data_IF_846153719894
#
_entry.id   IF_846153719894
#
_cell.length_a   1.000
_cell.length_b   1.000
_cell.length_c   1.000
_cell.angle_alpha   90.00
_cell.angle_beta   90.00
_cell.angle_gamma   90.00
#
_symmetry.space_group_name_H-M   'P 1'
#
loop_
_entity.id
_entity.type
_entity.pdbx_description
1 polymer ?
#
# COMPACT_ATOMS: atom_id res chain seq x y z
N UNK A 1 -37.88 3.30 20.59
CA UNK A 1 -37.17 1.60 21.02
C UNK A 1 -35.64 1.75 21.32
N UNK A 2 -35.31 1.06 22.33
CA UNK A 2 -33.76 0.54 22.25
C UNK A 2 -33.85 -0.83 22.51
N UNK A 3 -32.41 -1.14 21.86
CA UNK A 3 -31.84 -2.69 21.75
C UNK A 3 -30.85 -2.21 22.75
N UNK A 4 -30.75 -3.43 23.39
CA UNK A 4 -29.40 -3.36 24.32
C UNK A 4 -28.30 -4.67 23.70
N UNK A 5 -27.43 -4.67 23.65
CA UNK A 5 -26.22 -4.83 23.27
C UNK A 5 -25.89 -6.12 22.33
N UNK A 6 -26.39 -4.90 21.14
CA UNK A 6 -26.93 -5.81 20.18
C UNK A 6 -25.21 -6.83 19.60
N UNK A 7 -26.05 -7.60 18.67
CA UNK A 7 -24.52 -8.53 18.26
C UNK A 7 -24.41 -7.79 16.93
N UNK A 8 -23.19 -7.89 15.56
CA UNK A 8 -23.04 -7.37 15.00
C UNK A 8 -24.27 -7.79 13.76
N UNK A 9 -24.84 -8.94 13.78
CA UNK A 9 -26.06 -9.36 12.52
C UNK A 9 -27.19 -8.51 13.07
N UNK A 10 -27.41 -8.38 14.33
CA UNK A 10 -28.47 -7.05 14.90
C UNK A 10 -28.23 -6.23 14.45
N UNK A 11 -26.86 -5.52 14.54
CA UNK A 11 -26.93 -4.24 14.28
C UNK A 11 -27.23 -3.88 12.73
N UNK A 12 -26.74 -4.18 12.51
CA UNK A 12 -26.87 -4.80 10.54
C UNK A 12 -27.67 -4.67 9.78
N UNK A 13 -28.77 -5.68 10.29
CA UNK A 13 -30.45 -5.97 10.10
C UNK A 13 -31.04 -4.77 10.48
N UNK A 14 -30.73 -3.99 11.92
CA UNK A 14 -31.66 -2.43 12.52
C UNK A 14 -30.91 -1.32 11.73
N UNK A 15 -30.16 -1.55 10.79
CA UNK A 15 -29.59 -0.62 10.08
C UNK A 15 -29.69 -0.44 8.91
N UNK A 16 -29.84 -1.61 8.22
CA UNK A 16 -30.55 -1.82 6.77
C UNK A 16 -32.59 -1.79 6.71
N UNK A 17 -32.58 -1.51 7.92
CA UNK A 17 -34.32 -0.94 8.04
C UNK A 17 -34.38 0.61 7.87
N UNK A 18 -33.31 1.22 7.46
CA UNK A 18 -33.61 2.68 8.04
C UNK A 18 -34.12 3.45 8.39
N UNK A 19 -34.33 3.03 10.44
CA UNK A 19 -35.10 3.58 10.66
C UNK A 19 -34.36 4.99 10.99
N UNK A 20 -35.56 5.92 11.53
CA UNK A 20 -35.38 7.21 11.70
C UNK A 20 -34.42 7.33 12.97
N UNK A 21 -33.32 7.66 12.80
CA UNK A 21 -32.38 8.35 14.06
C UNK A 21 -31.87 7.28 14.67
N UNK A 22 -31.37 5.86 13.75
CA UNK A 22 -31.06 5.39 14.11
C UNK A 22 -29.37 5.48 14.61
N UNK A 23 -29.16 5.15 16.25
CA UNK A 23 -27.67 5.38 16.60
C UNK A 23 -27.52 4.51 17.56
N UNK A 24 -26.39 3.75 17.44
CA UNK A 24 -25.60 2.76 18.14
C UNK A 24 -24.51 3.28 18.98
N UNK A 25 -23.91 4.21 20.01
CA UNK A 25 -22.91 4.87 20.26
C UNK A 25 -21.53 3.61 20.63
N UNK A 26 -20.39 3.62 20.07
CA UNK A 26 -19.04 2.67 21.03
C UNK A 26 -19.42 3.04 22.07
N UNK A 27 -18.62 1.89 22.90
CA UNK A 27 -18.01 2.10 24.41
C UNK A 27 -16.91 2.46 24.35
N UNK A 28 -15.71 2.53 23.13
CA UNK A 28 -14.71 2.63 22.53
C UNK A 28 -14.55 3.25 21.69
N UNK A 29 -14.57 5.00 21.70
CA UNK A 29 -14.65 5.87 20.61
C UNK A 29 -13.28 5.94 19.16
N UNK A 30 -12.29 5.18 20.10
CA UNK A 30 -10.67 5.11 19.39
C UNK A 30 -10.44 4.07 19.17
N UNK A 31 -10.44 3.19 17.89
CA UNK A 31 -9.99 2.01 18.12
C UNK A 31 -8.75 1.78 16.46
N UNK A 32 -7.45 1.37 17.65
CA UNK A 32 -6.14 1.10 16.62
C UNK A 32 -6.73 0.51 15.37
N UNK A 33 -5.90 1.13 13.89
CA UNK A 33 -6.23 0.54 12.43
C UNK A 33 -5.48 -1.06 12.91
N UNK A 34 -4.10 -1.04 13.74
CA UNK A 34 -3.40 -2.57 13.43
C UNK A 34 -4.64 -3.97 14.37
N UNK A 35 -5.49 -2.99 14.70
CA UNK A 35 -6.34 -4.03 15.68
C UNK A 35 -8.01 -4.53 14.55
N UNK A 36 -7.70 -4.12 13.57
CA UNK A 36 -8.90 -4.76 12.44
C UNK A 36 -8.82 -4.39 10.83
N UNK A 37 -7.79 -4.04 10.69
CA UNK A 37 -6.65 -4.05 9.42
C UNK A 37 -5.17 -4.41 9.38
N UNK A 38 -5.15 -5.07 8.08
CA UNK A 38 -4.06 -5.72 7.78
C UNK A 38 -3.44 -5.08 6.50
N UNK A 39 -2.61 -4.23 6.37
CA UNK A 39 -1.57 -3.60 5.35
C UNK A 39 -0.25 -4.53 5.35
N UNK A 40 -0.28 -5.06 4.01
CA UNK A 40 1.37 -5.66 3.52
C UNK A 40 1.90 -5.39 2.35
N UNK A 41 3.01 -5.05 2.19
CA UNK A 41 3.43 -4.63 0.37
C UNK A 41 3.83 -5.80 -0.06
N UNK A 42 3.80 -6.23 -1.11
CA UNK A 42 4.88 -6.67 -1.91
C UNK A 42 5.97 -5.75 -2.76
N UNK A 43 7.52 -6.70 -2.59
CA UNK A 43 8.50 -5.55 -3.01
C UNK A 43 8.79 -5.99 -4.33
N UNK A 44 9.30 -5.31 -5.71
CA UNK A 44 9.95 -5.83 -6.60
C UNK A 44 11.18 -6.96 -6.46
N UNK A 45 10.83 -7.77 -7.51
CA UNK A 45 11.15 -8.83 -7.23
C UNK A 45 12.73 -9.10 -6.92
N UNK A 46 13.40 -7.91 -7.99
CA UNK A 46 14.71 -7.32 -6.99
C UNK A 46 15.67 -6.95 -6.11
N UNK A 47 14.27 -7.19 -5.24
CA UNK A 47 15.13 -6.60 -3.84
C UNK A 47 15.14 -8.30 -2.89
N UNK A 48 14.44 -9.22 -3.31
CA UNK A 48 14.87 -10.55 -2.85
C UNK A 48 15.34 -11.15 -3.85
N UNK A 49 16.19 -10.67 -5.20
CA UNK A 49 16.71 -11.46 -6.06
C UNK A 49 18.15 -11.97 -5.42
N UNK A 50 19.06 -12.43 -5.73
CA UNK A 50 20.20 -13.44 -5.69
C UNK A 50 21.03 -12.12 -6.49
N UNK A 51 20.97 -11.02 -7.20
CA UNK A 51 21.62 -9.85 -7.31
C UNK A 51 22.05 -9.29 -6.10
N UNK A 52 21.31 -9.32 -5.42
CA UNK A 52 21.59 -8.04 -4.15
C UNK A 52 22.26 -9.09 -2.68
N UNK A 53 22.39 -10.40 -3.03
CA UNK A 53 23.37 -11.13 -1.83
C UNK A 53 24.91 -10.41 -2.37
N UNK A 54 25.50 -11.31 -1.26
CA UNK A 54 26.71 -10.85 -0.84
C UNK A 54 27.80 -11.64 -1.79
N UNK A 55 27.65 -12.87 -2.00
CA UNK A 55 28.08 -13.20 -3.06
C UNK A 55 28.02 -13.01 -4.65
N UNK A 56 27.41 -12.72 -5.10
CA UNK A 56 27.45 -12.14 -6.73
C UNK A 56 28.15 -10.54 -6.31
N UNK A 57 27.84 -10.21 -5.35
CA UNK A 57 28.59 -8.58 -5.60
C UNK A 57 30.27 -8.63 -4.97
N UNK A 58 30.65 -10.03 -4.05
CA UNK A 58 31.68 -10.25 -4.09
C UNK A 58 32.62 -10.67 -5.58
N UNK A 59 31.66 -11.40 -6.28
CA UNK A 59 32.22 -11.88 -7.27
C UNK A 59 32.29 -11.07 -8.28
N UNK A 60 31.62 -9.68 -8.69
CA UNK A 60 31.79 -8.56 -9.12
C UNK A 60 33.10 -8.12 -8.77
N UNK A 61 33.01 -7.79 -7.50
CA UNK A 61 34.22 -7.25 -6.83
C UNK A 61 35.66 -7.65 -7.48
N UNK A 62 35.54 -8.61 -6.82
CA UNK A 62 36.89 -10.03 -7.52
C UNK A 62 37.06 -9.90 -8.86
N UNK A 63 35.97 -9.82 -9.84
CA UNK A 63 36.16 -9.77 -11.12
C UNK A 63 36.89 -8.34 -11.59
N UNK A 64 36.27 -7.25 -11.05
CA UNK A 64 36.99 -6.16 -11.28
C UNK A 64 37.98 -5.81 -10.61
N UNK A 65 38.71 -6.16 -9.56
CA UNK A 65 39.96 -5.94 -8.96
C UNK A 65 40.90 -5.63 -10.01
N UNK A 66 41.00 -6.13 -10.94
CA UNK A 66 42.23 -5.82 -11.96
C UNK A 66 41.61 -4.36 -12.21
N UNK A 67 43.02 -3.38 -12.26
CA UNK A 67 42.67 -1.88 -12.74
C UNK A 67 43.39 -1.79 -14.24
N UNK A 68 42.78 -3.06 -15.09
CA UNK A 68 43.23 -3.11 -16.35
C UNK A 68 42.08 -3.35 -17.21
N UNK A 69 40.53 -2.95 -16.17
CA UNK A 69 39.25 -2.75 -16.71
C UNK A 69 38.95 -1.72 -17.36
N UNK A 70 38.24 -1.20 -18.71
CA UNK A 70 37.76 -0.19 -18.81
C UNK A 70 36.54 0.14 -17.61
N UNK A 71 36.72 1.79 -17.33
CA UNK A 71 35.81 2.30 -16.17
C UNK A 71 34.33 1.64 -16.64
N UNK A 72 33.68 1.64 -17.93
CA UNK A 72 32.50 1.65 -17.71
C UNK A 72 31.99 0.34 -17.90
N UNK A 73 32.70 -0.98 -17.67
CA UNK A 73 32.92 -2.49 -17.19
C UNK A 73 32.22 -2.98 -16.53
N UNK A 74 30.56 -3.63 -16.74
CA UNK A 74 30.17 -4.04 -16.14
C UNK A 74 30.94 -4.85 -14.46
N UNK A 75 31.78 -5.36 -14.89
CA UNK A 75 32.94 -6.07 -13.57
C UNK A 75 33.40 -5.18 -12.64
N UNK A 76 33.48 -3.97 -13.28
CA UNK A 76 34.17 -2.63 -12.52
C UNK A 76 33.09 -2.25 -11.48
N UNK A 77 32.17 -1.68 -12.27
CA UNK A 77 30.80 -1.01 -11.86
C UNK A 77 29.89 -1.74 -11.40
N UNK A 78 29.34 -3.14 -11.58
CA UNK A 78 28.34 -3.56 -10.76
C UNK A 78 28.45 -4.03 -9.60
N UNK A 79 29.47 -4.16 -8.80
CA UNK A 79 30.00 -4.23 -7.25
C UNK A 79 28.92 -2.86 -6.19
N UNK A 80 29.27 -1.39 -7.00
CA UNK A 80 29.02 -0.79 -6.77
C UNK A 80 27.65 -0.53 -7.07
N UNK A 81 26.99 -0.62 -7.96
CA UNK A 81 25.75 -0.66 -8.48
C UNK A 81 24.96 -1.23 -7.91
N UNK A 82 24.99 -2.68 -7.56
CA UNK A 82 24.08 -4.04 -6.74
C UNK A 82 24.30 -3.26 -5.59
N UNK A 83 25.22 -2.75 -5.10
CA UNK A 83 25.71 -2.31 -3.67
C UNK A 83 24.72 -0.86 -3.55
N UNK A 84 24.48 -0.33 -4.26
CA UNK A 84 23.52 0.88 -4.29
C UNK A 84 21.93 0.51 -4.39
N UNK A 85 21.67 -0.49 -5.32
CA UNK A 85 20.62 -0.91 -5.67
C UNK A 85 19.81 -2.02 -3.83
N UNK A 86 20.88 -2.98 -3.24
CA UNK A 86 20.26 -3.35 -2.28
C UNK A 86 20.19 -2.01 -0.85
N UNK A 87 20.57 -1.04 -1.08
CA UNK A 87 20.71 -0.03 -0.08
C UNK A 87 19.20 0.35 -0.69
N UNK A 88 18.96 0.92 -1.61
CA UNK A 88 17.44 1.79 -2.28
C UNK A 88 16.58 0.77 -1.71
N UNK A 89 16.69 -0.72 -1.92
CA UNK A 89 15.50 -1.62 -1.28
C UNK A 89 15.63 -1.54 -0.02
N UNK A 90 16.61 -1.89 0.42
CA UNK A 90 16.67 -1.89 1.74
C UNK A 90 15.56 -0.02 2.62
N UNK A 91 15.98 0.54 2.02
CA UNK A 91 15.41 1.93 2.22
C UNK A 91 14.10 1.92 2.27
N UNK A 92 13.67 1.80 0.83
CA UNK A 92 12.21 1.34 0.22
C UNK A 92 11.50 0.71 1.73
N UNK A 93 11.93 -0.63 1.91
CA UNK A 93 11.28 -1.40 2.55
C UNK A 93 11.74 -0.78 4.55
N UNK A 94 12.25 -0.31 4.57
CA UNK A 94 12.27 0.12 5.85
C UNK A 94 10.96 1.73 5.96
N UNK A 95 11.17 2.44 5.19
CA UNK A 95 10.63 3.50 5.07
C UNK A 95 8.49 2.93 5.01
N UNK A 96 8.51 1.49 4.31
CA UNK A 96 7.53 1.31 4.44
C UNK A 96 7.16 0.81 5.85
N UNK A 97 8.11 -0.14 6.43
CA UNK A 97 7.56 -0.62 7.84
C UNK A 97 7.89 0.22 8.94
N UNK A 98 8.46 1.43 8.98
CA UNK A 98 8.36 2.72 10.13
C UNK A 98 6.59 3.37 9.68
N UNK A 99 6.47 3.35 8.22
CA UNK A 99 5.25 3.94 8.09
C UNK A 99 3.92 2.95 9.08
N UNK A 100 3.86 1.85 8.20
CA UNK A 100 3.03 0.62 8.81
C UNK A 100 3.09 0.78 10.47
N UNK A 101 4.02 0.81 10.87
CA UNK A 101 4.13 0.96 12.19
C UNK A 101 3.70 1.77 12.88
N UNK A 102 3.73 3.19 12.53
CA UNK A 102 2.81 4.24 12.40
C UNK A 102 1.17 4.49 12.36
N UNK A 103 1.02 3.80 11.22
CA UNK A 103 -0.18 3.71 11.04
C UNK A 103 -1.40 2.55 11.56
N UNK A 104 -0.43 1.45 11.87
CA UNK A 104 -1.36 0.34 13.32
C UNK A 104 -1.28 1.11 14.54
N UNK A 105 -0.55 1.95 14.97
CA UNK A 105 -0.82 2.89 16.51
C UNK A 105 -1.99 3.46 16.16
N UNK A 106 -2.02 4.19 14.80
CA UNK A 106 -3.01 5.58 14.78
C UNK A 106 -3.83 5.23 15.05
N UNK A 107 -5.14 5.44 15.81
CA UNK A 107 -6.60 5.14 15.83
C UNK A 107 -7.73 6.10 15.18
N UNK A 108 -8.51 4.82 14.74
CA UNK A 108 -10.08 5.46 13.96
C UNK A 108 -10.60 5.91 14.76
N UNK A 109 -11.03 6.90 14.40
CA UNK A 109 -12.07 7.40 15.73
C UNK A 109 -13.27 8.21 15.16
N UNK A 110 -14.27 7.24 15.86
CA UNK A 110 -15.86 7.49 15.66
C UNK A 110 -16.82 7.12 16.93
N UNK A 111 -17.63 8.11 17.25
CA UNK A 111 -18.49 7.84 18.17
C UNK A 111 -19.60 6.97 18.16
N UNK A 112 -19.84 6.04 16.80
CA UNK A 112 -21.00 4.98 16.66
C UNK A 112 -20.86 3.97 15.86
N UNK A 113 -21.37 2.72 15.80
CA UNK A 113 -21.01 1.86 15.33
C UNK A 113 -21.11 2.14 13.70
N UNK A 114 -20.22 1.86 12.65
CA UNK A 114 -20.69 1.55 11.39
C UNK A 114 -21.25 0.86 10.91
N UNK A 115 -21.92 0.95 9.93
CA UNK A 115 -22.36 -0.23 9.03
C UNK A 115 -20.87 -0.97 8.21
N UNK A 116 -20.76 -2.16 7.78
CA UNK A 116 -19.43 -2.48 6.81
C UNK A 116 -18.89 -1.71 5.75
N UNK A 117 -20.29 -1.16 4.72
CA UNK A 117 -19.98 -0.44 3.44
C UNK A 117 -19.64 0.88 3.70
N UNK A 118 -19.79 1.65 5.14
CA UNK A 118 -19.53 2.92 5.76
C UNK A 118 -18.21 2.85 6.41
N UNK A 119 -17.61 1.51 7.21
CA UNK A 119 -16.48 0.85 7.72
C UNK A 119 -14.98 1.18 6.31
N UNK A 120 -15.67 0.61 5.25
CA UNK A 120 -15.29 -0.12 3.99
C UNK A 120 -14.23 1.21 3.83
N UNK A 121 -15.59 2.27 3.24
CA UNK A 121 -15.51 3.68 2.65
C UNK A 121 -14.43 4.73 3.56
N UNK A 122 -14.36 4.74 4.21
CA UNK A 122 -13.28 5.18 5.35
C UNK A 122 -12.33 4.82 5.83
N UNK A 123 -11.81 3.63 5.54
CA UNK A 123 -10.52 2.68 5.47
C UNK A 123 -9.87 2.80 4.42
N UNK A 124 -10.82 2.83 3.12
CA UNK A 124 -10.20 3.24 1.72
C UNK A 124 -9.69 4.56 1.30
N UNK A 125 -10.54 5.28 2.25
CA UNK A 125 -9.84 6.56 1.95
C UNK A 125 -8.56 6.84 2.74
N UNK A 126 -8.34 6.32 4.21
CA UNK A 126 -7.28 6.71 4.96
C UNK A 126 -5.96 5.48 4.27
N UNK A 127 -6.26 4.86 4.02
CA UNK A 127 -5.18 3.63 2.71
C UNK A 127 -4.80 4.24 2.24
N UNK A 128 -5.47 5.05 0.80
CA UNK A 128 -4.94 5.73 0.06
C UNK A 128 -3.90 7.38 0.60
N UNK A 129 -4.43 7.20 1.35
CA UNK A 129 -3.81 8.75 2.04
C UNK A 129 -2.30 8.05 2.79
N UNK A 130 -2.27 6.93 3.18
CA UNK A 130 -1.34 6.31 3.48
C UNK A 130 -0.31 6.48 2.75
N UNK A 131 -0.63 5.18 1.57
CA UNK A 131 0.02 4.75 0.61
C UNK A 131 0.73 6.37 -0.06
N UNK A 132 -0.09 7.05 -0.37
CA UNK A 132 0.31 8.58 -0.94
C UNK A 132 1.29 9.17 -0.23
N UNK A 133 0.99 9.31 1.06
CA UNK A 133 1.90 9.88 1.99
C UNK A 133 3.37 8.91 2.28
N UNK A 134 3.26 7.88 2.33
CA UNK A 134 4.54 7.38 2.68
C UNK A 134 5.22 7.19 1.11
N UNK A 135 5.11 7.06 -0.21
CA UNK A 135 5.43 7.42 -1.48
C UNK A 135 6.38 8.76 -1.27
N UNK A 136 5.33 10.09 -1.22
CA UNK A 136 5.59 11.22 -1.15
C UNK A 136 7.41 11.63 0.14
N UNK A 137 7.04 10.77 1.41
CA UNK A 137 7.93 11.05 2.18
C UNK A 137 9.12 10.18 1.39
N UNK A 138 9.29 8.94 1.13
CA UNK A 138 10.02 8.81 0.80
C UNK A 138 11.01 9.80 -0.02
N UNK A 139 10.10 10.09 -1.58
CA UNK A 139 10.61 10.69 -2.47
C UNK A 139 11.28 12.00 -2.03
N UNK A 140 10.77 12.42 -1.31
CA UNK A 140 11.12 13.73 -0.68
C UNK A 140 13.01 13.70 -0.31
N UNK A 141 12.83 12.22 0.54
CA UNK A 141 13.85 11.75 1.29
C UNK A 141 14.87 11.28 0.24
N UNK A 142 14.55 10.87 -0.74
CA UNK A 142 15.49 10.23 -2.11
C UNK A 142 16.04 11.29 -2.55
N UNK A 143 15.43 12.64 -2.65
CA UNK A 143 15.72 13.91 -3.38
C UNK A 143 16.88 14.36 -2.62
N UNK A 144 16.71 14.54 -1.10
CA UNK A 144 17.78 15.19 -0.16
C UNK A 144 19.20 14.16 -0.21
N UNK A 145 18.70 13.26 -0.20
CA UNK A 145 19.81 12.22 -0.48
C UNK A 145 20.91 12.61 -1.64
N UNK A 146 20.15 12.45 -2.55
CA UNK A 146 20.46 12.84 -3.99
C UNK A 146 21.21 14.03 -4.13
N UNK A 147 20.52 15.24 -3.95
CA UNK A 147 20.94 16.90 -3.75
C UNK A 147 22.40 16.67 -2.79
N UNK A 148 22.58 15.90 -1.31
CA UNK A 148 23.49 15.76 -0.52
C UNK A 148 24.94 14.90 -1.57
N UNK A 149 24.58 13.85 -2.16
CA UNK A 149 25.48 13.21 -3.21
C UNK A 149 26.25 13.93 -3.92
N UNK A 150 25.57 14.88 -4.85
CA UNK A 150 26.14 15.52 -5.80
C UNK A 150 27.03 16.79 -5.18
N UNK A 151 26.55 17.83 -3.73
CA UNK A 151 27.30 18.48 -3.35
C UNK A 151 28.38 18.00 -2.59
N UNK A 152 28.17 17.00 -1.96
CA UNK A 152 29.31 16.23 -1.36
C UNK A 152 30.31 15.73 -1.66
N UNK A 153 30.09 15.10 -3.11
CA UNK A 153 31.20 15.25 -4.64
C UNK A 153 31.77 16.43 -4.78
N UNK A 154 30.81 17.20 -5.14
CA UNK A 154 31.80 18.16 -5.85
C UNK A 154 32.52 19.08 -5.08
N UNK A 155 32.24 19.53 -3.48
CA UNK A 155 33.21 19.27 -2.62
C UNK A 155 34.60 18.38 -2.23
N UNK A 156 34.07 17.06 -2.33
CA UNK A 156 35.45 16.03 -2.29
C UNK A 156 36.12 15.81 -3.68
N UNK A 157 35.95 16.66 -4.76
CA UNK A 157 36.41 16.43 -5.57
C UNK A 157 37.70 17.98 -5.55
N UNK A 158 37.35 18.54 -5.04
CA UNK A 158 38.12 19.99 -5.01
C UNK A 158 39.32 19.66 -3.98
N UNK A 159 38.67 18.08 -3.40
CA UNK A 159 40.47 17.29 -2.73
C UNK A 159 40.62 15.61 -3.60
N UNK A 160 40.10 15.54 -4.30
CA UNK A 160 40.49 14.31 -5.66
C UNK A 160 40.77 14.10 -6.59
N UNK A 161 42.00 13.27 -6.78
CA UNK A 161 43.42 13.81 -7.85
C UNK A 161 42.80 12.90 -9.18
N UNK A 162 42.85 13.54 -10.67
CA UNK A 162 43.07 12.68 -11.56
C UNK A 162 44.91 13.39 -11.86
N UNK A 163 45.60 12.15 -12.50
CA UNK A 163 47.00 11.91 -12.69
C UNK A 163 46.46 11.69 -14.08
N UNK A 164 47.74 12.64 -14.25
CA UNK A 164 48.25 12.73 -15.89
C UNK A 164 50.21 11.94 -15.56
N UNK A 165 49.86 10.86 -15.73
CA UNK A 165 51.26 10.76 -15.81
C UNK A 165 51.59 10.83 -17.25
N UNK A 166 52.20 11.76 -17.68
CA UNK A 166 53.50 12.19 -18.68
C UNK A 166 54.45 10.58 -19.16
N UNK A 167 53.57 10.01 -19.88
CA UNK A 167 54.47 8.68 -20.32
C UNK A 167 56.32 9.51 -20.63
N UNK A 168 57.27 9.62 -19.90
CA UNK A 168 58.65 9.28 -20.42
C UNK A 168 58.66 10.91 -20.39
N UNK A 169 58.67 11.81 -19.03
CA UNK A 169 59.21 13.06 -18.92
C UNK A 169 59.69 13.23 -17.80
N UNK A 170 61.48 13.54 -17.58
CA UNK A 170 62.52 13.73 -16.22
C UNK A 170 61.71 14.25 -15.57
N UNK A 171 60.48 14.52 -15.07
CA UNK A 171 60.16 15.48 -14.56
C UNK A 171 59.35 14.61 -13.47
N UNK A 172 60.02 14.70 -11.70
CA UNK A 172 59.99 14.11 -10.45
C UNK A 172 58.55 14.68 -9.65
N UNK A 173 57.93 15.65 -10.11
CA UNK A 173 56.52 16.41 -9.84
C UNK A 173 55.42 15.76 -10.72
N UNK A 174 54.76 15.54 -9.77
CA UNK A 174 52.96 14.67 -10.03
C UNK A 174 52.25 15.76 -9.58
N UNK A 175 51.91 16.73 -10.73
CA UNK A 175 50.78 17.93 -10.62
C UNK A 175 49.53 17.17 -10.52
N UNK A 176 48.32 17.41 -9.65
CA UNK A 176 46.99 17.13 -9.29
C UNK A 176 46.18 18.32 -9.73
N UNK A 177 45.40 18.13 -10.32
CA UNK A 177 44.98 19.37 -10.91
C UNK A 177 43.35 18.26 -10.76
N UNK A 178 42.52 19.09 -9.75
CA UNK A 178 40.97 18.85 -9.80
C UNK A 178 40.61 19.15 -10.88
N UNK A 179 39.90 18.47 -11.52
CA UNK A 179 38.83 18.68 -12.88
C UNK A 179 37.87 17.82 -12.71
N UNK A 180 36.31 18.33 -13.32
CA UNK A 180 35.12 17.78 -12.79
C UNK A 180 35.22 16.41 -13.87
N UNK A 181 34.60 15.13 -13.51
CA UNK A 181 34.41 14.04 -14.63
C UNK A 181 33.38 14.92 -15.70
N UNK A 182 34.97 14.77 -16.98
CA UNK A 182 33.63 14.97 -18.21
C UNK A 182 33.38 13.53 -19.08
N UNK A 183 32.32 13.30 -18.86
CA UNK A 183 30.99 12.20 -19.75
C UNK A 183 30.96 12.61 -21.28
N UNK A 184 31.86 12.30 -21.91
CA UNK A 184 31.77 12.88 -23.55
C UNK A 184 31.75 14.41 -23.41
N UNK A 185 30.22 15.15 -23.90
CA UNK A 185 30.65 16.48 -23.63
C UNK A 185 29.68 17.44 -22.66
N UNK A 186 29.09 16.29 -21.58
CA UNK A 186 28.62 16.41 -20.30
C UNK A 186 29.57 16.50 -19.10
N UNK A 187 29.53 18.02 -18.29
CA UNK A 187 30.08 17.44 -16.95
C UNK A 187 29.62 17.33 -15.85
N UNK A 188 30.07 16.54 -15.00
CA UNK A 188 29.34 16.25 -13.98
C UNK A 188 29.63 17.13 -12.66
N UNK A 189 30.32 18.70 -13.14
CA UNK A 189 29.97 19.77 -12.07
C UNK A 189 28.27 20.45 -12.34
N UNK A 190 28.23 20.11 -13.70
CA UNK A 190 26.86 21.36 -14.43
C UNK A 190 25.80 20.25 -14.45
N UNK A 191 25.83 18.93 -14.22
CA UNK A 191 24.99 18.07 -14.61
C UNK A 191 25.30 16.34 -14.08
N UNK A 192 24.07 15.99 -13.49
CA UNK A 192 23.85 14.94 -12.84
C UNK A 192 23.16 14.11 -13.73
N UNK A 193 22.94 14.32 -15.07
CA UNK A 193 22.48 13.76 -16.34
C UNK A 193 23.22 12.91 -17.28
N UNK A 194 24.74 13.69 -16.87
CA UNK A 194 25.93 12.92 -17.67
C UNK A 194 25.95 11.26 -17.38
N UNK A 195 25.90 10.45 -18.34
CA UNK A 195 26.15 9.32 -18.32
C UNK A 195 26.83 8.51 -19.98
N UNK A 196 27.39 7.78 -19.67
CA UNK A 196 27.95 6.39 -20.46
C UNK A 196 27.30 4.81 -20.45
N UNK A 197 27.10 4.53 -21.44
CA UNK A 197 26.74 3.16 -21.41
C UNK A 197 27.24 1.81 -20.57
N UNK A 198 26.90 1.20 -19.76
CA UNK A 198 27.57 -0.04 -19.10
C UNK A 198 27.71 -0.78 -20.11
N UNK A 199 28.94 -1.58 -20.53
CA UNK A 199 29.09 -2.81 -21.36
C UNK A 199 30.04 -3.50 -20.60
N UNK A 200 30.24 -4.94 -21.61
CA UNK A 200 30.89 -5.85 -21.28
C UNK A 200 32.03 -6.07 -21.94
N UNK A 201 33.43 -5.63 -21.72
CA UNK A 201 34.53 -5.50 -23.18
C UNK A 201 35.28 -6.94 -22.76
N UNK A 202 35.79 -7.26 -23.76
CA UNK A 202 36.60 -8.16 -24.52
C UNK A 202 38.14 -7.90 -24.19
N UNK A 203 38.82 -8.29 -23.62
CA UNK A 203 40.42 -8.94 -23.10
C UNK A 203 40.92 -9.53 -23.42
N UNK A 204 42.05 -9.91 -24.40
CA UNK A 204 42.89 -11.15 -24.85
C UNK A 204 43.63 -11.35 -23.84
N UNK A 205 43.81 -10.98 -21.85
CA UNK A 205 44.29 -11.30 -21.09
C UNK A 205 43.88 -10.86 -20.13
N UNK A 206 44.12 -10.63 -19.09
CA UNK A 206 44.19 -10.42 -17.89
C UNK A 206 44.78 -9.28 -17.44
N UNK A 207 46.19 -9.32 -18.11
CA UNK A 207 47.09 -8.25 -18.02
C UNK A 207 47.24 -7.39 -19.20
N UNK A 208 46.25 -6.85 -19.87
CA UNK A 208 45.86 -6.05 -21.11
C UNK A 208 45.01 -4.82 -20.23
N UNK A 209 45.75 -3.65 -21.03
CA UNK A 209 45.30 -2.15 -19.86
C UNK A 209 44.12 -1.80 -21.20
N UNK A 210 44.00 -2.09 -22.25
CA UNK A 210 43.18 -2.07 -23.48
C UNK A 210 41.93 -3.20 -23.99
N UNK A 211 40.92 -3.00 -23.54
CA UNK A 211 40.23 -3.60 -24.36
C UNK A 211 40.36 -3.69 -25.76
N UNK A 212 39.86 -4.85 -26.31
CA UNK A 212 39.86 -5.19 -27.81
C UNK A 212 38.42 -4.60 -28.37
N UNK A 213 37.16 -4.28 -27.74
CA UNK A 213 36.24 -4.07 -27.87
C UNK A 213 35.52 -4.19 -27.41
N UNK A 214 33.82 -3.50 -27.27
CA UNK A 214 32.60 -4.09 -26.88
C UNK A 214 32.78 -5.56 -27.26
N UNK A 215 32.00 -6.39 -26.47
CA UNK A 215 31.57 -7.81 -26.77
C UNK A 215 30.20 -7.48 -26.69
N UNK A 216 29.35 -6.76 -25.69
CA UNK A 216 27.89 -6.30 -25.81
C UNK A 216 27.57 -5.04 -24.53
N UNK A 217 26.70 -4.42 -25.07
CA UNK A 217 26.15 -3.27 -24.21
C UNK A 217 24.98 -3.91 -23.29
N UNK A 218 25.38 -3.55 -22.02
CA UNK A 218 24.25 -4.04 -21.18
C UNK A 218 23.43 -3.09 -21.49
N UNK A 219 21.81 -3.59 -21.77
CA UNK A 219 20.81 -2.66 -21.70
C UNK A 219 20.19 -1.72 -20.90
N UNK A 220 20.15 -1.01 -21.18
CA UNK A 220 19.44 0.79 -20.69
C UNK A 220 20.03 0.81 -19.42
N UNK A 221 21.40 0.73 -19.31
CA UNK A 221 22.39 0.15 -17.75
C UNK A 221 23.64 1.37 -17.94
N UNK A 222 23.35 2.61 -16.81
CA UNK A 222 24.50 3.48 -17.50
C UNK A 222 25.20 3.50 -16.02
N UNK A 223 26.77 4.16 -16.41
CA UNK A 223 27.25 4.66 -15.36
C UNK A 223 27.18 6.33 -15.55
N UNK A 224 27.14 6.70 -14.65
CA UNK A 224 27.01 8.34 -14.08
C UNK A 224 27.74 8.76 -13.86
N UNK A 225 27.90 10.23 -12.79
CA UNK A 225 28.16 11.02 -12.33
C UNK A 225 29.18 10.47 -10.74
N UNK A 226 27.24 10.03 -10.73
CA UNK A 226 27.45 9.15 -9.26
C UNK A 226 26.85 7.80 -9.45
N UNK A 227 27.40 6.92 -8.65
CA UNK A 227 26.94 5.33 -8.21
C UNK A 227 25.25 5.51 -8.22
N UNK A 228 25.02 6.33 -7.16
CA UNK A 228 23.62 6.39 -7.09
C UNK A 228 22.33 6.90 -8.01
N UNK A 229 22.79 7.87 -9.38
CA UNK A 229 22.51 8.57 -10.60
C UNK A 229 22.45 7.07 -11.69
N UNK A 230 24.04 6.71 -11.77
CA UNK A 230 23.82 5.28 -12.10
C UNK A 230 22.71 4.08 -12.34
N UNK A 231 22.32 3.63 -11.15
CA UNK A 231 21.40 3.23 -10.86
C UNK A 231 19.98 3.30 -10.73
N UNK A 232 19.92 5.19 -11.00
CA UNK A 232 18.67 5.78 -10.91
C UNK A 232 18.26 5.58 -12.31
N UNK A 233 19.40 6.27 -13.25
CA UNK A 233 18.64 5.98 -14.74
C UNK A 233 18.93 4.57 -15.42
N UNK A 234 19.61 3.79 -14.92
CA UNK A 234 19.72 2.36 -15.20
C UNK A 234 18.19 1.95 -15.59
N UNK A 235 18.00 0.96 -15.88
CA UNK A 235 17.08 -0.07 -16.03
C UNK A 235 17.24 -1.64 -15.60
N UNK A 236 16.50 -2.33 -15.31
CA UNK A 236 17.12 -4.33 -15.00
C UNK A 236 16.78 -4.94 -16.41
N UNK A 237 17.16 -4.29 -16.96
CA UNK A 237 16.30 -5.12 -18.59
C UNK A 237 17.32 -6.02 -18.85
N UNK A 238 18.41 -6.21 -18.99
CA UNK A 238 19.36 -6.98 -18.67
C UNK A 238 18.84 -8.18 -18.15
N UNK A 239 18.92 -7.86 -16.88
CA UNK A 239 18.57 -9.39 -15.86
C UNK A 239 16.99 -9.86 -15.78
N UNK A 240 16.57 -9.33 -17.17
CA UNK A 240 15.06 -10.41 -17.28
C UNK A 240 15.74 -11.08 -18.46
N UNK A 241 17.01 -10.66 -18.80
CA UNK A 241 17.05 -11.45 -20.33
C UNK A 241 18.34 -12.53 -20.21
N UNK A 242 18.13 -13.37 -20.86
CA UNK A 242 18.70 -14.77 -20.50
C UNK A 242 20.03 -14.52 -20.90
N UNK A 243 20.23 -13.76 -22.25
CA UNK A 243 21.20 -14.35 -23.08
C UNK A 243 22.18 -13.25 -22.43
N UNK A 244 22.00 -11.88 -22.24
CA UNK A 244 22.48 -10.25 -21.40
C UNK A 244 22.85 -10.96 -19.71
N UNK A 245 22.01 -12.02 -18.98
CA UNK A 245 22.49 -12.32 -18.01
C UNK A 245 23.55 -13.41 -17.94
N UNK A 246 23.25 -14.15 -18.80
CA UNK A 246 24.49 -15.73 -18.97
C UNK A 246 25.70 -15.00 -19.49
N UNK A 247 26.00 -13.96 -20.31
CA UNK A 247 27.02 -13.58 -20.68
C UNK A 247 27.90 -12.73 -19.84
N UNK A 248 27.36 -11.91 -18.64
CA UNK A 248 28.02 -11.93 -17.49
C UNK A 248 28.00 -12.71 -17.03
N UNK A 249 27.57 -13.21 -16.07
CA UNK A 249 27.96 -14.64 -15.40
C UNK A 249 28.48 -15.71 -15.99
N UNK A 250 28.66 -15.90 -16.90
CA UNK A 250 29.77 -16.60 -18.19
C UNK A 250 31.35 -16.00 -17.53
N UNK A 251 31.35 -14.69 -18.12
CA UNK A 251 32.51 -13.90 -17.72
C UNK A 251 33.40 -13.73 -16.35
N UNK A 252 32.34 -13.51 -15.63
CA UNK A 252 32.50 -13.64 -14.14
C UNK A 252 33.38 -14.59 -13.12
N UNK A 253 32.68 -16.06 -13.83
CA UNK A 253 32.99 -17.71 -13.92
C UNK A 253 34.26 -17.44 -14.36
N UNK A 254 34.41 -17.14 -15.62
CA UNK A 254 35.79 -17.39 -16.49
C UNK A 254 37.24 -16.47 -15.27
N UNK A 255 36.75 -15.42 -15.20
CA UNK A 255 37.73 -14.57 -14.53
C UNK A 255 37.76 -15.13 -12.76
N UNK A 256 36.75 -15.08 -12.26
CA UNK A 256 36.69 -15.78 -10.47
C UNK A 256 36.61 -17.78 -10.44
N UNK A 257 37.65 -18.18 -10.75
CA UNK A 257 37.76 -19.46 -10.74
C UNK A 257 37.41 -20.08 -9.83
N UNK A 258 37.62 -19.48 -8.38
CA UNK A 258 37.19 -19.88 -7.12
C UNK A 258 35.77 -19.80 -6.60
N UNK A 259 34.97 -19.15 -7.24
CA UNK A 259 33.80 -18.77 -7.33
C UNK A 259 33.26 -19.15 -8.11
N UNK A 260 32.19 -20.58 -8.44
CA UNK A 260 30.91 -20.61 -8.86
C UNK A 260 29.89 -19.98 -8.60
N UNK A 261 29.29 -18.68 -9.56
CA UNK A 261 28.25 -17.94 -9.34
C UNK A 261 27.33 -18.73 -10.24
N UNK A 262 26.29 -19.16 -9.89
CA UNK A 262 25.13 -19.60 -9.98
C UNK A 262 23.76 -18.88 -9.83
N UNK A 263 23.58 -17.71 -10.90
CA UNK A 263 22.16 -16.90 -10.25
C UNK A 263 21.01 -17.61 -11.10
N UNK A 264 20.25 -16.71 -10.95
CA UNK A 264 18.98 -17.02 -11.51
C UNK A 264 18.59 -15.61 -12.49
N UNK A 265 17.76 -15.07 -13.33
CA UNK A 265 17.10 -13.99 -14.08
C UNK A 265 16.05 -13.79 -13.56
N UNK A 266 15.81 -12.73 -13.68
CA UNK A 266 14.14 -12.37 -12.75
C UNK A 266 12.96 -12.86 -13.80
N UNK A 267 12.32 -12.85 -13.25
CA UNK A 267 11.07 -13.13 -13.85
C UNK A 267 10.24 -12.29 -14.52
N UNK A 268 9.90 -11.86 -15.68
CA UNK A 268 8.81 -10.98 -16.06
C UNK A 268 7.56 -11.09 -15.98
N UNK A 269 7.08 -12.07 -15.70
CA UNK A 269 5.53 -12.53 -14.99
C UNK A 269 5.47 -12.03 -13.06
N UNK A 270 6.78 -11.82 -12.45
CA UNK A 270 6.92 -11.17 -11.23
C UNK A 270 6.59 -9.52 -10.76
N UNK A 271 6.80 -9.08 -11.54
CA UNK A 271 6.54 -7.53 -11.56
C UNK A 271 5.69 -6.86 -12.06
N UNK A 272 4.66 -5.66 -12.10
CA UNK A 272 4.27 -5.10 -12.82
C UNK A 272 4.63 -3.85 -14.33
N UNK A 273 5.75 -3.64 -13.39
CA UNK A 273 7.20 -3.12 -14.18
C UNK A 273 7.43 -4.17 -15.44
N UNK A 274 7.86 -3.00 -16.45
CA UNK A 274 8.19 -3.17 -17.66
C UNK A 274 9.93 -3.44 -17.75
N UNK A 275 10.79 -4.23 -18.44
CA UNK A 275 11.85 -4.58 -17.94
C UNK A 275 12.73 -3.80 -18.25
N UNK A 276 12.25 -2.51 -19.08
CA UNK A 276 12.96 -1.33 -19.32
C UNK A 276 12.75 -0.01 -18.78
N UNK A 277 12.14 -0.52 -17.57
CA UNK A 277 11.42 0.90 -16.89
C UNK A 277 12.77 0.86 -15.95
N UNK A 278 12.94 2.53 -15.54
CA UNK A 278 13.77 3.00 -15.08
C UNK A 278 14.22 2.31 -13.37
N UNK A 279 14.95 1.95 -12.92
CA UNK A 279 15.03 2.21 -11.14
C UNK A 279 14.63 3.78 -10.97
N UNK A 280 14.83 4.75 -11.44
CA UNK A 280 14.33 5.83 -10.55
C UNK A 280 12.62 5.24 -10.58
N UNK A 281 11.61 5.10 -11.37
CA UNK A 281 10.77 5.02 -11.52
C UNK A 281 10.35 3.68 -10.73
N UNK A 282 10.77 2.60 -10.37
CA UNK A 282 10.44 1.45 -9.84
C UNK A 282 10.11 2.16 -8.32
N UNK A 283 11.61 2.77 -8.07
CA UNK A 283 11.99 3.34 -6.55
C UNK A 283 11.07 4.51 -5.93
N UNK A 284 10.89 5.21 -7.18
CA UNK A 284 9.48 6.40 -6.77
C UNK A 284 7.92 5.89 -6.66
N UNK A 285 8.02 4.54 -6.65
CA UNK A 285 6.62 3.56 -6.19
C UNK A 285 7.13 2.62 -5.11
N UNK A 286 8.56 3.04 -4.48
CA UNK A 286 8.68 3.16 -3.12
C UNK A 286 9.07 1.27 -3.46
N UNK A 287 9.42 0.75 -4.89
CA UNK A 287 9.67 -0.89 -5.10
C UNK A 287 8.16 -1.26 -4.70
N UNK A 288 7.19 -1.17 -4.81
CA UNK A 288 6.19 -1.80 -4.38
C UNK A 288 5.03 -2.68 -5.92
N UNK A 289 5.50 -3.46 -5.97
CA UNK A 289 4.70 -4.39 -6.84
C UNK A 289 3.12 -4.57 -6.78
N UNK A 290 2.63 -4.72 -5.06
CA UNK A 290 0.79 -4.55 -4.72
C UNK A 290 1.01 -4.72 -3.80
N UNK A 291 -0.11 -3.61 -3.14
CA UNK A 291 -0.62 -3.43 -1.78
C UNK A 291 -1.40 -5.00 -1.07
N UNK A 292 -1.51 -5.36 0.25
CA UNK A 292 -2.52 -6.19 0.13
C UNK A 292 -3.05 -5.64 1.46
N UNK A 293 -4.88 -5.16 1.45
CA UNK A 293 -4.93 -4.69 2.31
C UNK A 293 -6.30 -5.59 2.78
N UNK A 294 -6.28 -5.47 3.76
CA UNK A 294 -7.56 -6.66 4.85
C UNK A 294 -8.00 -5.83 5.53
N UNK A 295 -9.72 -5.54 5.71
CA UNK A 295 -10.69 -5.27 6.91
C UNK A 295 -11.32 -6.44 7.42
N UNK A 296 -10.78 -6.15 9.13
CA UNK A 296 -11.65 -7.66 9.54
C UNK A 296 -13.08 -7.00 10.34
N UNK A 297 -14.34 -6.63 9.63
CA UNK A 297 -15.33 -5.94 10.27
C UNK A 297 -15.54 -6.52 11.75
N UNK A 298 -15.60 -7.91 11.78
CA UNK A 298 -16.13 -8.41 13.42
C UNK A 298 -14.91 -7.84 14.39
N UNK A 299 -13.71 -7.60 14.08
CA UNK A 299 -12.76 -7.26 14.84
C UNK A 299 -13.37 -6.12 15.34
N UNK A 300 -13.66 -4.32 14.32
CA UNK A 300 -13.91 -3.46 14.10
C UNK A 300 -15.01 -3.44 15.56
N UNK A 301 -15.91 -4.06 14.80
CA UNK A 301 -17.28 -4.21 15.98
C UNK A 301 -17.26 -4.49 17.07
N UNK A 302 -16.73 -5.56 17.43
CA UNK A 302 -16.23 -6.47 18.80
C UNK A 302 -15.15 -4.81 19.80
N UNK A 303 -14.56 -4.05 18.90
CA UNK A 303 -13.34 -3.23 19.63
C UNK A 303 -15.07 -1.61 20.03
N UNK A 304 -15.58 -1.40 18.94
CA UNK A 304 -16.36 -0.52 19.15
C UNK A 304 -17.69 -0.63 20.01
N UNK A 305 -18.01 -2.00 20.71
CA UNK A 305 -18.84 -2.65 21.20
C UNK A 305 -19.73 -1.91 22.20
N UNK A 306 -20.87 -1.95 20.64
CA UNK A 306 -22.10 -0.46 21.35
C UNK A 306 -22.98 -1.32 22.51
N UNK A 307 -23.03 -0.32 23.42
CA UNK A 307 -24.17 -0.95 25.00
C UNK A 307 -25.59 -1.06 24.17
N UNK A 308 -26.05 -0.03 23.59
CA UNK A 308 -27.67 0.05 23.05
C UNK A 308 -27.42 0.83 21.72
N UNK A 309 -28.27 0.79 21.15
CA UNK A 309 -29.00 1.02 20.19
C UNK A 309 -29.64 1.77 20.04
N UNK A 310 -30.82 3.12 19.81
CA UNK A 310 -31.96 3.34 19.73
C UNK A 310 -32.04 4.20 18.54
N UNK A 311 -33.70 4.11 18.02
CA UNK A 311 -34.83 4.22 17.00
C UNK A 311 -35.77 5.20 16.91
N UNK A 312 -36.48 5.36 16.15
CA UNK A 312 -37.72 5.78 16.74
C UNK A 312 -38.27 5.21 15.46
N UNK A 313 -39.30 4.71 16.22
CA UNK A 313 -40.76 4.03 15.50
C UNK A 313 -41.69 4.90 14.80
N UNK A 314 -42.12 5.85 13.71
CA UNK A 314 -43.26 6.15 12.78
C UNK A 314 -44.25 4.82 12.74
N UNK A 315 -45.30 5.01 13.76
CA UNK A 315 -46.47 4.00 14.01
C UNK A 315 -47.11 4.73 12.74
N UNK A 316 -47.06 4.52 11.35
CA UNK A 316 -48.38 5.25 10.70
C UNK A 316 -50.16 4.46 11.32
N UNK A 317 -50.33 5.51 12.34
CA UNK A 317 -51.85 4.50 12.59
C UNK A 317 -52.14 5.15 11.14
N UNK A 318 -53.29 4.56 10.48
CA UNK A 318 -53.51 5.23 9.30
C UNK A 318 -54.92 6.11 9.84
N UNK A 319 -55.18 7.13 9.33
CA UNK A 319 -56.32 8.04 10.02
C UNK A 319 -57.67 7.65 9.85
N UNK A 320 -57.31 6.65 8.84
CA UNK A 320 -58.81 6.27 8.09
C UNK A 320 -59.12 4.83 8.82
N UNK A 321 -57.97 4.32 9.39
CA UNK A 321 -57.91 2.94 10.32
C UNK A 321 -59.01 3.61 11.81
N UNK A 322 -58.18 4.48 12.36
CA UNK A 322 -58.53 5.44 13.60
C UNK A 322 -60.05 5.65 13.60
N UNK A 323 -60.61 6.31 12.31
CA UNK A 323 -61.85 6.87 12.15
C UNK A 323 -62.81 5.83 11.55
N UNK A 324 -62.10 4.57 11.25
CA UNK A 324 -63.25 3.30 10.72
C UNK A 324 -64.16 2.90 11.91
N UNK A 325 -62.75 2.58 12.81
CA UNK A 325 -62.53 1.80 14.26
C UNK A 325 -63.48 2.64 15.02
N UNK A 326 -63.66 4.35 15.14
CA UNK A 326 -64.46 4.90 15.98
C UNK A 326 -66.07 4.89 15.41
N UNK A 327 -66.12 4.73 14.32
CA UNK A 327 -67.22 4.73 13.60
C UNK A 327 -68.18 3.78 13.72
N UNK A 328 -67.08 2.26 13.48
CA UNK A 328 -67.50 0.79 14.07
C UNK A 328 -68.15 0.66 15.48
N UNK A 329 -67.55 1.34 16.62
CA UNK A 329 -68.08 1.50 17.54
C UNK A 329 -68.87 2.06 18.04
N UNK A 330 -68.87 3.46 17.27
CA UNK A 330 -70.15 4.10 18.45
C UNK A 330 -71.47 2.97 17.37
N UNK A 331 -71.59 3.06 15.78
CA UNK A 331 -72.15 2.28 14.87
C UNK A 331 -72.43 1.00 15.72
N UNK A 332 -71.80 -0.23 16.31
CA UNK A 332 -72.33 -1.58 16.27
C UNK A 332 -72.82 -1.00 18.11
N UNK A 333 -72.08 -0.46 19.19
CA UNK A 333 -72.75 0.41 20.50
C UNK A 333 -74.52 0.31 20.15
N UNK A 334 -74.44 1.49 19.44
CA UNK A 334 -76.04 2.21 18.72
C UNK A 334 -77.43 0.27 18.36
N UNK A 335 -76.97 -0.06 17.52
CA UNK A 335 -77.21 -1.19 17.09
C UNK A 335 -77.28 -2.58 18.06
N UNK A 336 -77.03 -2.65 18.71
CA UNK A 336 -76.69 -3.38 20.08
C UNK A 336 -77.06 -3.10 21.18
N UNK A 337 -77.15 -1.43 21.45
CA UNK A 337 -78.44 -1.27 22.83
C UNK A 337 -79.69 -1.00 21.70
N UNK A 338 -79.83 -1.06 20.91
CA UNK A 338 -81.65 -1.01 20.35
C UNK A 338 -82.05 -2.64 20.16
N UNK A 339 -81.02 -3.42 20.40
CA UNK A 339 -81.62 -4.85 20.33
C UNK A 339 -81.74 -5.17 22.18
N UNK A 340 -80.72 -4.90 22.79
CA UNK A 340 -80.48 -5.68 23.95
C UNK A 340 -81.10 -4.82 24.86
N UNK A 341 -81.83 -3.44 24.84
CA UNK A 341 -82.51 -3.00 25.50
C UNK A 341 -84.46 -3.15 25.38
N UNK A 342 -84.81 -3.31 24.40
CA UNK A 342 -85.90 -4.46 24.59
C UNK A 342 -86.01 -5.34 25.29
N UNK A 343 -85.27 -6.25 24.75
CA UNK A 343 -85.00 -7.65 25.31
C UNK A 343 -85.21 -7.59 26.77
N UNK A 344 -84.46 -6.23 27.50
CA UNK A 344 -84.25 -6.53 28.99
C UNK A 344 -85.50 -5.53 29.44
N UNK A 345 -86.11 -4.72 28.56
CA UNK A 345 -87.60 -4.25 29.48
C UNK A 345 -88.61 -4.80 28.91
N UNK A 346 -88.73 -5.88 27.98
CA UNK A 346 -89.15 -6.77 28.38
C UNK A 346 -89.78 -8.00 28.98
N UNK A 347 -88.48 -8.40 29.38
CA UNK A 347 -87.81 -9.41 30.51
C UNK A 347 -88.70 -8.93 31.69
N UNK A 348 -88.04 -7.60 32.07
CA UNK A 348 -88.11 -6.89 33.52
C UNK A 348 -89.78 -6.38 33.21
N UNK A 349 -90.79 -6.09 32.10
CA UNK A 349 -92.50 -6.01 31.95
C UNK A 349 -92.63 -7.19 32.80
N UNK A 350 -92.27 -8.52 32.54
CA UNK A 350 -92.75 -9.62 31.97
C UNK A 350 -92.92 -10.30 33.28
N UNK A 351 -91.73 -9.80 34.59
CA UNK A 351 -92.10 -10.20 35.87
C UNK A 351 -92.36 -9.48 36.80
N UNK A 352 -93.02 -7.77 36.41
CA UNK A 352 -94.12 -7.22 36.86
C UNK A 352 -95.20 -7.11 36.88
N UNK A 353 -95.44 -7.85 35.94
CA UNK A 353 -97.53 -7.96 35.60
C UNK A 353 -97.81 -9.03 36.80
N UNK A 354 -98.81 -8.11 37.85
CA UNK A 354 -99.84 -8.44 38.78
C UNK A 354 -100.71 -9.57 38.48
N UNK A 355 -101.26 -10.28 38.76
CA UNK A 355 -102.10 -11.49 38.50
C UNK A 355 -103.43 -11.06 38.88
N UNK A 356 -104.10 -10.79 38.01
CA UNK A 356 -105.80 -10.54 37.96
C UNK A 356 -105.86 -12.02 38.67
N UNK A 357 -106.76 -12.09 39.64
CA UNK A 357 -108.05 -13.22 40.09
C UNK A 357 -109.50 -12.67 38.92
N UNK A 358 -109.49 -13.49 39.07
CA UNK A 358 -110.92 -13.91 38.17
C UNK A 358 -112.29 -13.76 39.29
N UNK A 359 -113.04 -12.62 39.16
CA UNK A 359 -114.63 -12.29 39.92
C UNK A 359 -115.38 -13.47 39.43
N UNK A 360 -115.43 -14.19 40.39
CA UNK A 360 -116.65 -15.36 40.76
C UNK A 360 -117.91 -14.44 40.79
N UNK A 361 -119.18 -14.57 40.11
CA UNK A 361 -120.51 -14.10 39.86
C UNK A 361 -121.39 -15.31 40.08
N UNK A 362 -122.46 -15.29 41.21
CA UNK A 362 -123.65 -16.39 41.55
C UNK A 362 -123.79 -15.81 42.91
N UNK A 363 -124.47 -15.65 43.38
CA UNK A 363 -126.04 -15.39 43.07
C UNK A 363 -127.06 -15.74 44.76
#
# INVERSE_FOLDING_TARGET
>A
MTVYAPSQSTFEDLYGKNLRSFQCPCERIAVPYGSFMEVSPSFHPVCSSWFLSDEWRSALLAAGQYNLFSSNDILVVGHAYFNSLKILCALANTTVLNALFIFNETSFVNDRALAYEELLAHTQQILTQFESNTVAEFKRNLAIIRSLTTTTYTAGYDNVYWYNIPWMSNTTEIYFLPAPAIIENCSCALSDECKNTISLYNYTSYLTVQPLGIQFNISNMYKSCFILQSVLLSSLECFFDETCFDGIQERVNVIVTSLVVNGSKLLTNSTRFSPNTTVEEIINELMIETWYENVHYEDYYQQCAPKQCFFLLTLHNNALYVITTVIGLFGGLSVALKIIVPLIVSWIRNRMRPQVAPTVVTG
#
